data_IF_551691559101
#
_entry.id   IF_551691559101
#
_cell.length_a   1.000
_cell.length_b   1.000
_cell.length_c   1.000
_cell.angle_alpha   90.00
_cell.angle_beta   90.00
_cell.angle_gamma   90.00
#
_symmetry.space_group_name_H-M   'P 1'
#
loop_
_entity.id
_entity.type
_entity.pdbx_description
1 polymer ?
#
# COMPACT_ATOMS: atom_id res chain seq x y z
N UNK A 1 24.45 4.28 -8.81
CA UNK A 1 23.39 4.61 -9.93
C UNK A 1 22.03 4.39 -8.82
N UNK A 2 21.44 5.07 -8.11
CA UNK A 2 20.49 5.15 -7.56
C UNK A 2 19.19 5.21 -8.66
N UNK A 3 18.67 4.83 -9.16
CA UNK A 3 17.71 4.93 -9.81
C UNK A 3 16.41 5.53 -8.76
N UNK A 4 15.53 6.32 -9.02
CA UNK A 4 14.81 7.37 -8.69
C UNK A 4 14.15 6.36 -7.71
N UNK A 5 13.72 6.28 -6.50
CA UNK A 5 12.48 5.35 -5.58
C UNK A 5 11.01 5.44 -5.85
N UNK A 6 10.67 6.97 -7.19
CA UNK A 6 9.47 6.69 -7.83
C UNK A 6 9.01 6.06 -8.39
N UNK A 7 9.52 5.81 -9.63
CA UNK A 7 9.30 4.68 -10.58
C UNK A 7 8.18 3.22 -10.48
N UNK A 8 9.41 2.68 -9.87
CA UNK A 8 9.21 1.49 -8.85
C UNK A 8 7.69 1.42 -8.30
N UNK A 9 7.62 2.48 -7.35
CA UNK A 9 6.43 2.45 -6.73
C UNK A 9 5.13 2.79 -7.35
N UNK A 10 5.41 4.14 -7.98
CA UNK A 10 4.64 4.74 -9.03
C UNK A 10 4.18 3.89 -9.89
N UNK A 11 4.89 2.74 -10.72
CA UNK A 11 4.31 1.36 -11.19
C UNK A 11 3.36 0.51 -10.08
N UNK A 12 4.00 0.11 -9.65
CA UNK A 12 2.85 -0.81 -8.53
C UNK A 12 2.02 -0.37 -8.27
N UNK A 13 1.87 1.09 -7.60
CA UNK A 13 0.33 1.72 -7.53
C UNK A 13 -0.69 1.81 -8.56
N UNK A 14 0.30 2.03 -9.72
CA UNK A 14 -0.82 2.02 -11.11
C UNK A 14 -1.23 0.13 -11.61
N UNK A 15 -0.53 -0.34 -11.44
CA UNK A 15 -0.55 -2.17 -10.91
C UNK A 15 -2.20 -2.55 -10.05
N UNK A 16 -1.83 -2.29 -8.98
CA UNK A 16 -2.91 -2.32 -8.08
C UNK A 16 -4.47 -1.35 -8.18
N UNK A 17 -4.56 0.02 -9.02
CA UNK A 17 -5.05 0.53 -9.26
C UNK A 17 -5.79 0.48 -10.57
N UNK A 18 -5.30 -0.61 -11.49
CA UNK A 18 -5.50 -1.53 -12.48
C UNK A 18 -6.52 -2.63 -12.11
N UNK A 19 -6.18 -3.20 -11.33
CA UNK A 19 -6.62 -4.55 -10.61
C UNK A 19 -7.40 -4.34 -9.46
N UNK A 20 -7.99 -3.72 -9.00
CA UNK A 20 -8.70 -2.95 -7.85
C UNK A 20 -9.04 -4.73 -7.03
N UNK A 21 -9.63 -5.01 -7.73
CA UNK A 21 -10.75 -6.27 -7.20
C UNK A 21 -10.04 -7.32 -6.54
N UNK A 22 -8.16 -7.13 -7.07
CA UNK A 22 -7.35 -8.16 -6.06
C UNK A 22 -6.98 -8.05 -5.16
N UNK A 23 -7.28 -6.92 -4.46
CA UNK A 23 -6.40 -6.38 -2.93
C UNK A 23 -7.49 -5.26 -2.24
N UNK A 24 -7.28 -5.12 -0.91
CA UNK A 24 -8.13 -4.64 0.09
C UNK A 24 -6.62 -3.89 0.82
N UNK A 25 -7.52 -2.57 1.40
CA UNK A 25 -7.14 -1.56 2.35
C UNK A 25 -6.97 -2.05 3.58
N UNK A 26 -6.12 -2.40 4.17
CA UNK A 26 -6.49 -2.31 5.59
C UNK A 26 -6.91 -1.14 6.37
N UNK A 27 -7.94 -1.50 7.32
CA UNK A 27 -8.47 -0.06 8.44
C UNK A 27 -7.72 0.31 9.32
N UNK A 28 -6.66 -0.52 9.52
CA UNK A 28 -5.76 0.09 10.78
C UNK A 28 -4.91 0.30 10.20
N UNK A 29 -3.78 0.51 9.46
CA UNK A 29 -2.91 1.09 8.98
C UNK A 29 -2.40 1.62 7.60
N UNK A 30 -3.91 1.50 6.86
CA UNK A 30 -4.42 2.28 5.52
C UNK A 30 -2.94 1.12 4.31
N UNK A 31 -2.50 0.45 4.65
CA UNK A 31 -1.67 -1.01 4.25
C UNK A 31 -2.99 -1.53 2.68
N UNK A 32 -2.09 -1.67 1.49
CA UNK A 32 -2.85 -2.18 0.69
C UNK A 32 -2.04 -3.43 0.56
N UNK A 33 -2.72 -4.61 0.83
CA UNK A 33 -2.75 -6.09 0.61
C UNK A 33 -3.84 -7.05 0.20
N UNK A 34 -3.37 -7.94 -0.51
CA UNK A 34 -3.89 -9.21 -1.46
C UNK A 34 -5.39 -9.45 -1.00
N UNK A 35 -6.32 -9.37 -2.04
CA UNK A 35 -7.76 -9.99 -0.97
C UNK A 35 -7.64 -11.45 -0.58
N UNK A 36 -8.07 -11.43 0.33
CA UNK A 36 -8.45 -12.62 1.05
C UNK A 36 -7.00 -12.85 2.46
N UNK A 37 -6.74 -11.87 2.71
CA UNK A 37 -5.45 -11.68 3.53
C UNK A 37 -6.38 -11.54 4.77
N UNK A 38 -6.75 -12.18 5.67
CA UNK A 38 -7.22 -12.61 7.65
C UNK A 38 -6.79 -11.49 8.33
N UNK A 39 -4.97 -11.36 8.01
CA UNK A 39 -4.38 -10.60 9.35
C UNK A 39 -3.39 -9.54 8.45
N UNK A 40 -3.27 -8.26 9.16
CA UNK A 40 -2.60 -7.46 7.92
C UNK A 40 -1.21 -7.78 8.62
N UNK A 41 -0.11 -8.31 7.76
CA UNK A 41 1.07 -8.44 8.17
C UNK A 41 1.91 -6.93 8.28
N UNK A 42 1.39 -6.01 8.76
CA UNK A 42 1.69 -4.50 8.60
C UNK A 42 1.61 -4.08 10.19
N UNK A 43 0.12 -4.28 10.53
CA UNK A 43 -0.48 -4.13 11.97
C UNK A 43 -0.79 -4.96 12.88
N UNK A 44 -1.12 -6.14 12.60
CA UNK A 44 -1.60 -7.27 12.66
C UNK A 44 -3.82 -7.43 13.11
N UNK A 45 -3.98 -5.82 12.27
CA UNK A 45 -5.61 -6.13 12.25
C UNK A 45 -5.78 -7.08 11.24
N UNK A 46 -7.58 -7.16 11.37
CA UNK A 46 -8.18 -8.21 10.91
C UNK A 46 -9.20 -7.63 10.03
N UNK A 47 -9.68 -5.97 9.85
CA UNK A 47 -10.38 -5.30 9.31
C UNK A 47 -9.92 -4.91 7.90
N UNK A 48 -10.43 -4.93 6.83
CA UNK A 48 -10.01 -4.38 5.30
C UNK A 48 -11.47 -4.12 5.30
N UNK A 49 -10.84 -2.98 4.15
CA UNK A 49 -11.92 -2.47 2.88
C UNK A 49 -11.80 -3.15 1.96
N UNK A 50 -12.66 -3.78 0.90
CA UNK A 50 -12.12 -4.17 -0.37
C UNK A 50 -13.05 -3.38 -1.33
N UNK A 51 -13.75 -2.27 -1.09
CA UNK A 51 -14.17 -1.41 -2.28
C UNK A 51 -13.51 -1.31 -3.36
N UNK A 52 -13.87 -1.32 -4.49
CA UNK A 52 -12.55 -0.73 -5.34
C UNK A 52 -12.03 0.41 -5.76
N UNK A 53 -13.05 1.51 -5.06
CA UNK A 53 -12.95 2.61 -5.65
C UNK A 53 -11.97 2.75 -4.29
N UNK A 54 -11.96 2.71 -2.98
CA UNK A 54 -11.01 2.78 -1.96
C UNK A 54 -9.92 2.05 -2.42
N UNK A 55 -9.54 1.18 -2.56
CA UNK A 55 -8.32 0.67 -3.08
C UNK A 55 -7.44 1.41 -4.37
N UNK A 56 -8.35 1.86 -5.33
CA UNK A 56 -7.57 2.64 -6.37
C UNK A 56 -7.43 4.16 -5.47
N UNK A 57 -8.15 4.64 -4.77
CA UNK A 57 -7.87 6.11 -4.01
C UNK A 57 -6.54 5.78 -3.09
N UNK A 58 -6.37 4.43 -2.69
CA UNK A 58 -5.40 4.54 -1.65
C UNK A 58 -3.95 4.49 -2.59
N UNK A 59 -4.28 3.30 -3.64
CA UNK A 59 -2.93 3.08 -3.99
C UNK A 59 -2.35 4.38 -4.77
N UNK A 60 -3.16 5.48 -5.52
CA UNK A 60 -2.55 6.72 -5.87
C UNK A 60 -2.19 7.42 -4.59
N UNK A 61 -2.78 7.54 -3.52
CA UNK A 61 -2.29 8.52 -2.34
C UNK A 61 -0.74 7.67 -2.29
N UNK A 62 -0.38 6.13 -1.90
CA UNK A 62 0.60 5.48 -1.64
C UNK A 62 1.73 5.98 -2.71
N UNK A 63 1.31 5.76 -3.99
CA UNK A 63 2.23 5.84 -4.89
C UNK A 63 2.40 7.75 -5.62
N UNK A 64 1.98 8.04 -4.77
CA UNK A 64 2.59 9.70 -5.41
C UNK A 64 3.09 10.69 -4.25
N UNK A 65 3.41 9.83 -2.72
CA UNK A 65 3.88 10.20 -1.65
C UNK A 65 5.43 10.34 -1.87
N UNK A 66 6.55 10.89 -1.38
CA UNK A 66 7.62 10.86 -1.09
C UNK A 66 7.82 9.71 0.30
N UNK A 67 9.17 9.22 0.06
CA UNK A 67 9.43 8.39 1.03
C UNK A 67 9.61 8.73 2.15
N UNK A 68 8.46 8.45 3.69
CA UNK A 68 8.49 8.48 4.76
C UNK A 68 8.62 7.28 5.24
N UNK A 69 9.83 6.41 4.47
CA UNK A 69 9.82 5.21 5.58
C UNK A 69 11.13 5.43 7.05
N UNK A 70 10.53 5.51 7.85
CA UNK A 70 11.77 4.94 8.89
C UNK A 70 12.32 4.12 9.00
N UNK A 71 14.02 3.97 8.82
CA UNK A 71 14.18 2.60 8.64
C UNK A 71 14.38 2.39 10.40
N UNK A 72 14.59 0.71 10.15
CA UNK A 72 15.07 1.04 11.51
C UNK A 72 16.46 1.38 12.16
N UNK A 73 17.36 1.64 11.72
CA UNK A 73 18.28 2.86 12.34
C UNK A 73 17.87 4.38 12.36
N UNK A 74 16.62 4.70 12.14
CA UNK A 74 15.74 5.82 12.91
C UNK A 74 15.37 6.04 14.11
N UNK A 75 15.75 4.61 14.87
CA UNK A 75 14.87 4.57 16.28
C UNK A 75 16.09 4.01 16.73
N UNK A 76 17.33 4.56 16.58
CA UNK A 76 18.83 4.42 17.40
C UNK A 76 19.30 5.72 18.46
#
# INVERSE_FOLDING_TARGET
>A
MDTPPCSERFARAQEIASNPGEYQVCEGCESIVALGTLICPNCHGYRFDNDPVRVVDQALLLGSREKRSVVAEDLA
#
